data_IF_651701214545
#
_entry.id   IF_651701214545
#
_cell.length_a   1.000
_cell.length_b   1.000
_cell.length_c   1.000
_cell.angle_alpha   90.00
_cell.angle_beta   90.00
_cell.angle_gamma   90.00
#
_symmetry.space_group_name_H-M   'P 1'
#
loop_
_entity.id
_entity.type
_entity.pdbx_description
1 polymer ?
#
# COMPACT_ATOMS: atom_id res chain seq x y z
N UNK A 1 -46.37 -5.02 -61.90
CA UNK A 1 -45.44 -5.18 -61.11
C UNK A 1 -44.18 -4.09 -61.09
N UNK A 2 -44.20 -3.26 -60.18
CA UNK A 2 -42.87 -2.33 -59.90
C UNK A 2 -41.95 -3.12 -59.01
N UNK A 3 -41.05 -2.91 -59.64
CA UNK A 3 -39.76 -2.76 -58.49
C UNK A 3 -39.26 -2.02 -57.99
N UNK A 4 -39.38 -1.72 -56.91
CA UNK A 4 -39.05 -0.87 -56.01
C UNK A 4 -38.23 -1.30 -55.64
N UNK A 5 -36.61 -0.42 -56.41
CA UNK A 5 -34.89 -1.29 -55.52
C UNK A 5 -34.99 0.12 -54.84
N UNK A 6 -34.62 -0.09 -53.92
CA UNK A 6 -34.14 0.62 -52.63
C UNK A 6 -32.87 0.71 -52.46
N UNK A 7 -32.27 1.50 -52.77
CA UNK A 7 -30.69 2.43 -53.15
C UNK A 7 -30.76 3.06 -51.38
N UNK A 8 -30.80 2.19 -50.72
CA UNK A 8 -30.12 3.03 -49.37
C UNK A 8 -28.61 3.52 -49.56
N UNK A 9 -28.72 5.35 -49.20
CA UNK A 9 -27.45 5.47 -49.50
C UNK A 9 -26.55 5.30 -48.83
N UNK A 10 -25.40 4.90 -48.92
CA UNK A 10 -23.96 4.70 -48.22
C UNK A 10 -24.11 5.39 -47.08
N UNK A 11 -24.19 6.99 -47.36
CA UNK A 11 -24.01 7.91 -46.31
C UNK A 11 -25.07 7.30 -45.35
N UNK A 12 -25.99 7.21 -45.44
CA UNK A 12 -27.00 7.06 -44.13
C UNK A 12 -26.47 5.85 -43.09
N UNK A 13 -25.63 5.04 -43.39
CA UNK A 13 -25.43 3.72 -42.54
C UNK A 13 -24.19 4.05 -41.52
N UNK A 14 -23.92 4.98 -41.78
CA UNK A 14 -22.41 5.80 -40.90
C UNK A 14 -23.33 6.52 -39.60
N UNK A 15 -23.96 6.97 -39.73
CA UNK A 15 -25.33 7.84 -38.25
C UNK A 15 -25.74 6.62 -37.91
N UNK A 16 -25.71 5.18 -37.83
CA UNK A 16 -27.03 4.34 -37.00
C UNK A 16 -25.88 4.14 -35.87
N UNK A 17 -24.43 3.63 -36.19
CA UNK A 17 -23.47 3.87 -35.51
C UNK A 17 -23.07 4.97 -34.28
N UNK A 18 -24.10 5.30 -33.24
CA UNK A 18 -23.70 6.22 -32.19
C UNK A 18 -22.89 6.72 -31.52
N UNK A 19 -21.66 6.41 -32.27
CA UNK A 19 -20.18 7.09 -32.16
C UNK A 19 -20.58 8.27 -32.13
N UNK A 20 -20.26 8.49 -30.77
CA UNK A 20 -19.64 10.05 -30.53
C UNK A 20 -18.43 10.13 -30.93
N UNK A 21 -18.62 11.20 -31.88
CA UNK A 21 -17.17 11.08 -32.65
C UNK A 21 -16.49 12.15 -31.86
N UNK A 22 -15.80 11.61 -30.37
CA UNK A 22 -15.22 12.24 -29.51
C UNK A 22 -13.87 12.41 -30.41
N UNK A 23 -13.42 14.14 -30.81
CA UNK A 23 -12.42 14.66 -30.91
C UNK A 23 -10.75 14.03 -30.60
N UNK A 24 -10.32 13.33 -31.35
CA UNK A 24 -9.02 12.73 -31.30
C UNK A 24 -7.96 13.86 -30.83
N UNK A 25 -7.66 14.51 -29.60
CA UNK A 25 -6.28 15.17 -29.70
C UNK A 25 -5.00 14.49 -29.91
N UNK A 26 -4.31 15.21 -30.98
CA UNK A 26 -3.17 14.59 -31.69
C UNK A 26 -1.90 15.63 -31.30
N UNK A 27 -0.67 15.18 -31.63
CA UNK A 27 0.49 15.71 -31.53
C UNK A 27 -0.29 16.88 -32.63
N UNK A 28 0.56 18.01 -32.64
CA UNK A 28 0.53 19.07 -33.52
C UNK A 28 1.52 18.82 -34.99
N UNK A 29 0.31 18.72 -35.88
CA UNK A 29 1.30 18.89 -37.50
C UNK A 29 1.64 19.98 -37.79
N UNK A 30 2.57 19.92 -38.56
CA UNK A 30 4.09 20.51 -38.95
C UNK A 30 3.45 21.90 -39.35
N UNK A 31 2.28 21.86 -39.69
CA UNK A 31 1.86 23.30 -39.86
C UNK A 31 1.57 24.21 -38.72
N UNK A 32 0.91 23.30 -37.69
CA UNK A 32 0.47 24.10 -36.32
C UNK A 32 1.64 23.75 -35.59
N UNK A 33 2.55 23.01 -35.97
CA UNK A 33 3.68 23.18 -34.88
C UNK A 33 4.94 24.14 -35.09
N UNK A 34 4.73 24.73 -36.77
CA UNK A 34 5.68 26.18 -37.83
C UNK A 34 5.07 27.03 -37.34
N UNK A 35 3.21 27.34 -36.91
CA UNK A 35 2.84 28.32 -36.87
C UNK A 35 3.45 29.20 -35.46
N UNK A 36 3.57 30.76 -36.06
CA UNK A 36 4.09 31.49 -34.42
C UNK A 36 2.90 31.88 -34.26
N UNK A 37 3.35 31.79 -32.51
CA UNK A 37 2.58 31.89 -31.76
C UNK A 37 3.27 32.34 -30.88
N UNK A 38 2.51 33.70 -30.55
CA UNK A 38 2.63 34.52 -29.75
C UNK A 38 3.37 34.13 -28.22
N UNK A 39 4.43 34.94 -27.73
CA UNK A 39 4.62 34.65 -26.38
C UNK A 39 4.04 34.40 -25.13
N UNK A 40 3.63 33.46 -24.50
CA UNK A 40 2.67 33.43 -23.34
C UNK A 40 1.50 32.53 -23.52
N UNK A 41 1.08 32.78 -25.03
CA UNK A 41 -0.05 31.66 -25.62
C UNK A 41 0.25 30.08 -25.77
N UNK A 42 -0.77 29.28 -25.39
CA UNK A 42 -0.42 27.86 -25.91
C UNK A 42 -0.34 27.36 -27.01
N UNK A 43 0.66 26.26 -27.44
CA UNK A 43 0.09 25.84 -28.76
C UNK A 43 -0.74 25.14 -29.26
N UNK A 44 -1.80 25.41 -30.30
CA UNK A 44 -2.81 24.81 -30.21
C UNK A 44 -2.40 23.20 -30.65
N UNK A 45 -2.93 22.44 -29.61
CA UNK A 45 -3.66 21.10 -30.24
C UNK A 45 -3.83 20.94 -31.56
N UNK A 46 -3.80 19.87 -32.52
CA UNK A 46 -4.38 19.32 -33.07
C UNK A 46 -5.43 18.37 -32.83
N UNK A 47 -6.85 18.68 -33.15
CA UNK A 47 -8.10 17.74 -32.88
C UNK A 47 -8.37 17.40 -34.81
N UNK A 48 -8.53 15.91 -34.83
CA UNK A 48 -8.76 15.73 -35.73
C UNK A 48 -10.33 15.15 -35.38
N UNK A 49 -11.38 15.76 -36.58
CA UNK A 49 -12.60 14.86 -36.53
C UNK A 49 -12.54 13.67 -37.63
N UNK A 50 -13.65 12.67 -37.84
CA UNK A 50 -13.77 11.75 -38.38
C UNK A 50 -13.65 12.40 -39.87
N UNK A 51 -14.58 13.20 -39.82
CA UNK A 51 -15.22 13.80 -41.08
C UNK A 51 -14.22 14.85 -42.42
N UNK A 52 -12.99 15.38 -41.64
CA UNK A 52 -12.18 15.81 -42.17
C UNK A 52 -10.69 15.77 -42.15
N UNK A 53 -10.35 15.50 -43.29
CA UNK A 53 -9.09 14.54 -43.54
C UNK A 53 -7.79 15.84 -42.92
N UNK A 54 -8.17 16.76 -41.89
CA UNK A 54 -7.35 17.51 -41.74
C UNK A 54 -7.57 17.90 -40.23
N UNK A 55 -6.48 18.52 -39.34
CA UNK A 55 -7.07 18.91 -38.15
C UNK A 55 -7.91 20.27 -38.34
N UNK A 56 -8.76 20.28 -36.90
CA UNK A 56 -9.43 21.97 -36.95
C UNK A 56 -8.76 22.76 -36.86
N UNK A 57 -7.71 23.30 -36.75
CA UNK A 57 -6.66 24.11 -37.08
C UNK A 57 -6.36 24.73 -38.29
N UNK A 58 -5.63 23.54 -38.95
CA UNK A 58 -5.97 23.52 -40.64
C UNK A 58 -7.00 23.80 -41.24
N UNK A 59 -8.06 22.82 -40.67
CA UNK A 59 -9.61 23.48 -41.72
C UNK A 59 -9.99 24.96 -41.20
N UNK A 60 -9.48 25.30 -40.27
CA UNK A 60 -10.03 26.47 -39.72
C UNK A 60 -9.24 28.06 -40.54
N UNK A 61 -7.83 27.51 -40.85
CA UNK A 61 -6.88 28.32 -41.31
C UNK A 61 -7.21 28.01 -43.15
N UNK A 62 -7.99 27.38 -43.58
CA UNK A 62 -7.93 26.30 -44.92
C UNK A 62 -6.61 26.29 -45.17
N UNK A 63 -5.92 25.62 -44.63
CA UNK A 63 -4.32 25.06 -45.16
C UNK A 63 -4.67 24.10 -46.27
N UNK A 64 -3.73 24.08 -47.30
CA UNK A 64 -4.01 23.10 -48.10
C UNK A 64 -3.52 21.94 -48.09
N UNK A 65 -2.28 21.63 -47.12
CA UNK A 65 -1.73 20.75 -46.78
C UNK A 65 -1.90 20.18 -45.10
N UNK A 66 -2.16 19.21 -44.54
CA UNK A 66 -1.92 19.10 -43.58
C UNK A 66 -1.83 17.45 -43.50
N UNK A 67 -0.61 17.60 -42.66
CA UNK A 67 0.33 16.19 -43.06
C UNK A 67 -0.68 15.23 -41.61
N UNK A 68 -1.36 15.33 -40.88
CA UNK A 68 -2.50 14.37 -40.33
C UNK A 68 -3.67 14.04 -40.80
N UNK A 69 -3.44 12.86 -41.69
CA UNK A 69 -4.39 12.58 -42.70
C UNK A 69 -4.41 11.07 -41.83
N UNK A 70 -5.76 10.48 -41.26
CA UNK A 70 -6.47 9.42 -40.87
C UNK A 70 -7.42 8.62 -41.56
N UNK A 71 -6.88 7.72 -41.78
CA UNK A 71 -8.15 6.49 -42.75
C UNK A 71 -8.95 6.35 -41.55
N UNK A 72 -10.44 5.95 -42.09
CA UNK A 72 -11.70 5.51 -41.26
C UNK A 72 -10.81 4.34 -40.71
N UNK A 73 -10.52 3.49 -40.69
CA UNK A 73 -9.82 2.31 -40.38
C UNK A 73 -9.02 2.15 -39.37
N UNK A 74 -8.10 3.71 -39.44
CA UNK A 74 -7.15 3.82 -38.59
C UNK A 74 -7.41 4.63 -37.49
N UNK A 75 -8.70 5.63 -37.48
CA UNK A 75 -9.39 6.10 -36.46
C UNK A 75 -10.28 5.17 -35.63
N UNK A 76 -10.64 4.09 -35.85
CA UNK A 76 -11.70 3.21 -35.01
C UNK A 76 -10.49 2.96 -34.64
N UNK A 77 -9.20 2.31 -34.64
CA UNK A 77 -8.08 1.18 -34.40
C UNK A 77 -7.88 2.08 -33.21
N UNK A 78 -7.78 3.69 -33.43
CA UNK A 78 -6.96 4.98 -32.18
C UNK A 78 -8.15 4.81 -31.18
N UNK A 79 -9.48 4.79 -31.43
CA UNK A 79 -10.68 5.11 -30.81
C UNK A 79 -10.31 3.84 -29.38
N UNK A 80 -10.47 2.26 -30.36
CA UNK A 80 -10.38 1.24 -29.87
C UNK A 80 -8.99 1.01 -28.47
N UNK A 81 -8.20 1.59 -29.14
CA UNK A 81 -6.89 1.89 -28.52
C UNK A 81 -7.28 2.55 -27.35
N UNK A 82 -7.47 3.74 -27.07
CA UNK A 82 -7.72 5.08 -26.65
C UNK A 82 -8.76 4.51 -25.35
N UNK A 83 -9.81 4.13 -25.63
CA UNK A 83 -10.50 3.08 -24.51
C UNK A 83 -10.03 2.33 -23.82
N UNK A 84 -9.22 1.71 -24.79
CA UNK A 84 -8.61 0.13 -23.97
C UNK A 84 -7.00 0.50 -22.38
N UNK A 85 -6.72 1.78 -23.01
CA UNK A 85 -5.74 2.59 -22.66
C UNK A 85 -6.51 3.48 -21.62
N UNK A 86 -7.55 4.04 -21.26
CA UNK A 86 -8.74 4.69 -20.46
C UNK A 86 -8.94 3.61 -19.36
N UNK A 87 -9.33 2.55 -19.88
CA UNK A 87 -9.80 1.50 -18.70
C UNK A 87 -8.78 0.72 -18.23
N UNK A 88 -7.12 0.55 -18.90
CA UNK A 88 -5.58 0.41 -17.78
C UNK A 88 -5.50 1.41 -17.15
N UNK A 89 -5.61 2.59 -17.04
CA UNK A 89 -5.53 3.94 -16.34
C UNK A 89 -6.18 3.38 -14.97
N UNK A 90 -7.83 3.46 -15.12
CA UNK A 90 -8.88 3.49 -14.05
C UNK A 90 -8.36 2.03 -13.56
N UNK A 91 -8.11 1.00 -13.99
CA UNK A 91 -7.77 0.10 -13.42
C UNK A 91 -6.70 0.32 -12.20
N UNK A 92 -5.47 0.68 -12.84
CA UNK A 92 -4.11 1.39 -12.11
C UNK A 92 -4.21 1.88 -11.05
N UNK A 93 -5.56 3.05 -11.58
CA UNK A 93 -5.42 4.83 -10.18
C UNK A 93 -6.40 3.63 -9.17
N UNK A 94 -7.15 2.93 -9.81
CA UNK A 94 -8.06 1.60 -8.39
C UNK A 94 -7.06 1.15 -7.54
N UNK A 95 -6.10 0.20 -8.03
CA UNK A 95 -4.93 -0.62 -7.31
C UNK A 95 -4.12 0.08 -6.63
N UNK A 96 -3.61 1.98 -6.93
CA UNK A 96 -3.13 2.43 -6.61
C UNK A 96 -3.26 3.10 -5.04
N UNK A 97 -5.10 3.50 -4.87
CA UNK A 97 -5.99 3.70 -4.24
C UNK A 97 -5.82 2.58 -2.95
N UNK A 98 -6.16 1.18 -3.67
CA UNK A 98 -6.28 0.39 -2.20
C UNK A 98 -4.76 -0.30 -1.84
N UNK A 99 -3.59 -0.07 -2.64
CA UNK A 99 -2.25 0.14 -1.95
C UNK A 99 -2.10 1.06 -1.16
N UNK A 100 -2.37 2.67 -1.30
CA UNK A 100 -2.87 3.89 -0.26
C UNK A 100 -3.00 3.42 0.85
N UNK A 101 -4.61 2.73 0.82
CA UNK A 101 -5.51 2.76 2.39
C UNK A 101 -4.68 1.33 3.12
N UNK A 102 -3.97 0.32 2.28
CA UNK A 102 -2.96 -0.77 3.19
C UNK A 102 -1.92 -0.21 3.90
N UNK A 103 -1.50 0.99 3.10
CA UNK A 103 -0.15 1.58 3.66
C UNK A 103 -0.83 2.23 4.58
N UNK A 104 -1.49 3.02 4.85
CA UNK A 104 -2.29 3.86 5.90
C UNK A 104 -3.07 2.94 7.05
N UNK A 105 -3.51 2.03 6.98
CA UNK A 105 -3.50 0.70 7.60
C UNK A 105 -2.60 0.29 8.39
N UNK A 106 -1.32 -0.15 7.84
CA UNK A 106 0.05 -0.52 8.12
C UNK A 106 0.60 0.45 9.18
N UNK A 107 0.36 1.73 8.67
CA UNK A 107 1.06 2.60 9.49
C UNK A 107 0.36 3.19 10.72
N UNK A 108 -1.08 2.76 10.68
CA UNK A 108 -1.90 3.22 11.65
C UNK A 108 -1.46 2.00 13.07
N UNK A 109 -1.43 0.78 12.59
CA UNK A 109 -1.11 -0.56 13.25
C UNK A 109 0.70 -0.24 13.70
N UNK A 110 1.17 0.82 12.97
CA UNK A 110 3.12 0.65 13.61
C UNK A 110 2.84 2.14 14.43
N UNK A 111 2.17 3.25 14.45
CA UNK A 111 1.77 3.68 15.56
C UNK A 111 1.38 3.24 16.78
N UNK A 112 0.70 2.34 17.06
CA UNK A 112 -0.58 1.74 17.76
C UNK A 112 0.70 0.87 18.74
N UNK A 113 2.06 -0.07 17.91
CA UNK A 113 2.84 -0.67 18.38
C UNK A 113 3.93 0.27 19.10
N UNK A 114 4.37 1.62 18.29
CA UNK A 114 5.05 2.50 19.44
C UNK A 114 4.61 3.12 20.70
N UNK A 115 3.21 3.28 20.70
CA UNK A 115 2.84 3.83 21.64
C UNK A 115 2.71 2.69 22.73
N UNK A 116 2.15 1.68 22.43
CA UNK A 116 2.19 0.54 23.64
C UNK A 116 3.73 0.31 23.77
N UNK A 117 4.48 0.01 23.16
CA UNK A 117 6.13 -0.03 23.15
C UNK A 117 6.71 0.90 23.94
N UNK A 118 6.34 2.29 23.94
CA UNK A 118 6.62 3.83 25.03
C UNK A 118 5.87 3.49 26.43
N UNK A 119 4.50 3.34 26.38
CA UNK A 119 3.65 2.87 27.76
C UNK A 119 4.98 1.46 28.39
N UNK A 120 4.65 0.80 27.56
CA UNK A 120 5.57 -0.51 28.66
C UNK A 120 7.20 0.17 29.10
N UNK A 121 7.79 0.74 28.34
CA UNK A 121 9.04 1.41 28.73
C UNK A 121 8.78 2.16 29.69
N UNK A 122 8.25 2.96 29.66
CA UNK A 122 7.55 3.75 31.16
C UNK A 122 6.89 2.93 32.28
N UNK A 123 6.52 2.10 32.05
CA UNK A 123 5.75 1.18 33.15
C UNK A 123 7.11 0.35 33.67
N UNK A 124 8.03 -0.11 33.08
CA UNK A 124 9.26 -0.66 33.05
C UNK A 124 10.40 0.04 33.89
N UNK A 125 10.36 0.99 33.64
CA UNK A 125 11.34 2.17 34.45
C UNK A 125 10.72 2.58 35.83
N UNK A 126 9.53 2.55 35.61
CA UNK A 126 8.79 2.85 37.21
C UNK A 126 8.99 2.05 37.90
N UNK A 127 8.92 0.59 37.64
CA UNK A 127 9.21 -0.80 38.63
C UNK A 127 10.36 -0.81 38.65
N UNK A 128 11.27 -0.54 37.66
CA UNK A 128 12.87 -0.55 38.30
C UNK A 128 13.09 0.45 39.14
N UNK A 129 12.57 1.66 39.43
CA UNK A 129 12.69 2.55 40.43
C UNK A 129 12.38 2.20 41.78
N UNK A 130 11.39 1.36 41.87
CA UNK A 130 10.61 0.81 42.89
C UNK A 130 11.40 -0.13 43.52
N UNK A 131 11.75 -0.65 42.80
CA UNK A 131 12.63 -2.41 42.99
C UNK A 131 14.07 -1.95 43.63
N UNK A 132 14.45 -0.54 42.96
CA UNK A 132 15.82 -0.25 43.77
C UNK A 132 15.32 0.41 45.04
N UNK A 133 14.43 0.82 45.07
CA UNK A 133 14.02 1.84 46.68
C UNK A 133 14.10 0.84 47.28
N UNK A 134 13.32 -0.28 47.41
CA UNK A 134 12.83 -1.32 48.17
C UNK A 134 14.31 -1.87 48.72
N UNK A 135 15.09 -2.42 47.74
CA UNK A 135 16.45 -3.01 48.03
C UNK A 135 17.30 -2.04 49.06
N UNK A 136 17.16 -0.55 48.54
CA UNK A 136 17.60 0.58 49.60
C UNK A 136 17.08 0.66 50.68
N UNK A 137 15.78 0.64 50.61
CA UNK A 137 15.05 0.67 52.37
C UNK A 137 15.51 -0.62 53.36
N UNK A 138 15.40 -2.21 52.56
CA UNK A 138 16.24 -3.22 52.94
C UNK A 138 17.45 -2.97 53.75
N UNK A 139 18.37 -2.46 52.92
CA UNK A 139 19.92 -1.94 52.94
C UNK A 139 19.59 -1.32 54.17
N UNK A 140 19.06 -0.19 54.31
CA UNK A 140 19.14 0.77 55.64
C UNK A 140 18.33 0.24 56.64
N UNK A 141 17.67 -0.57 56.68
CA UNK A 141 17.17 -1.33 57.85
C UNK A 141 18.15 -2.60 58.78
N UNK A 142 19.55 -2.97 57.60
CA UNK A 142 20.16 -4.18 58.00
C UNK A 142 21.26 -3.38 58.42
N UNK A 143 21.53 -2.56 57.83
CA UNK A 143 22.85 -1.57 58.60
C UNK A 143 21.72 -0.87 60.04
N UNK A 144 21.21 -0.54 60.32
CA UNK A 144 20.43 -0.11 61.73
C UNK A 144 20.73 -1.42 62.39
N UNK A 145 20.05 -2.02 61.93
CA UNK A 145 19.87 -3.42 63.24
C UNK A 145 21.74 -3.45 63.41
N UNK A 146 22.72 -3.95 62.81
CA UNK A 146 23.89 -3.84 62.82
C UNK A 146 24.37 -3.00 63.90
N UNK A 147 24.41 -1.52 63.73
CA UNK A 147 24.96 -0.43 64.42
C UNK A 147 24.02 -0.57 66.05
N UNK A 148 23.62 -1.80 66.06
CA UNK A 148 22.19 -1.59 67.55
C UNK A 148 22.60 -2.61 68.34
N UNK A 149 23.77 -3.29 67.48
CA UNK A 149 23.57 -5.03 68.51
C UNK A 149 25.22 -4.75 68.97
N UNK A 150 26.15 -3.16 69.57
CA UNK A 150 27.04 -3.52 69.97
C UNK A 150 27.11 -3.77 71.13
N UNK A 151 26.37 -4.97 71.97
CA UNK A 151 27.01 -5.55 73.31
C UNK A 151 28.29 -6.84 73.23
N UNK A 152 29.29 -7.09 73.54
CA UNK A 152 30.10 -7.75 73.55
C UNK A 152 30.13 -8.93 74.60
N UNK A 153 29.44 -10.27 74.25
CA UNK A 153 29.75 -11.35 74.79
C UNK A 153 28.65 -12.36 74.91
N UNK A 154 28.68 -13.32 74.30
CA UNK A 154 28.43 -15.34 74.48
C UNK A 154 29.35 -15.79 73.12
N UNK A 155 30.01 -16.83 73.44
CA UNK A 155 30.46 -17.64 72.97
C UNK A 155 29.48 -18.31 73.29
N UNK A 156 28.87 -19.28 72.09
CA UNK A 156 28.34 -20.17 71.84
C UNK A 156 28.61 -21.32 70.61
N UNK A 157 29.70 -22.23 70.28
CA UNK A 157 29.46 -23.04 69.43
C UNK A 157 28.52 -24.11 69.47
N UNK A 158 27.59 -23.97 68.37
CA UNK A 158 26.86 -24.98 68.10
C UNK A 158 27.19 -25.26 66.96
N UNK A 159 28.12 -26.30 65.88
CA UNK A 159 27.95 -26.61 64.88
C UNK A 159 26.49 -27.46 64.34
N UNK A 160 25.64 -27.26 64.34
CA UNK A 160 24.61 -28.26 63.39
C UNK A 160 24.75 -28.40 62.16
N UNK A 161 24.81 -29.63 61.30
CA UNK A 161 25.26 -29.50 59.99
C UNK A 161 24.02 -28.94 59.17
N UNK A 162 24.26 -27.66 58.64
CA UNK A 162 22.95 -27.47 57.40
C UNK A 162 23.08 -28.31 55.95
N UNK A 163 21.57 -29.32 56.27
CA UNK A 163 21.63 -29.79 55.23
C UNK A 163 21.26 -28.91 53.70
N UNK A 164 22.28 -28.95 53.25
CA UNK A 164 22.01 -28.19 51.70
C UNK A 164 21.06 -28.67 51.36
N UNK A 165 19.70 -28.85 50.87
CA UNK A 165 19.57 -29.28 49.81
C UNK A 165 20.21 -29.52 48.26
N UNK A 166 21.10 -30.67 48.27
CA UNK A 166 21.35 -31.32 46.59
C UNK A 166 20.17 -30.46 45.91
N UNK A 167 19.99 -29.31 45.64
CA UNK A 167 19.98 -29.15 44.23
C UNK A 167 20.97 -29.41 43.37
N UNK A 168 20.44 -30.58 42.60
CA UNK A 168 21.75 -31.24 41.22
C UNK A 168 20.77 -29.84 40.48
N UNK A 169 21.37 -28.55 39.72
CA UNK A 169 21.67 -28.36 38.48
C UNK A 169 21.76 -28.67 37.86
N UNK A 170 21.21 -29.72 37.11
CA UNK A 170 21.41 -30.60 35.71
C UNK A 170 21.11 -29.28 34.95
N UNK A 171 22.63 -28.87 34.48
CA UNK A 171 22.17 -27.89 33.24
C UNK A 171 21.69 -28.84 32.17
N UNK A 172 20.65 -28.70 32.20
CA UNK A 172 19.80 -28.78 31.06
C UNK A 172 18.85 -27.29 31.11
N UNK A 173 19.17 -27.44 29.92
CA UNK A 173 19.11 -26.02 28.94
C UNK A 173 17.30 -26.13 29.09
N UNK A 174 16.25 -25.84 30.16
CA UNK A 174 14.85 -25.50 29.99
C UNK A 174 14.56 -24.73 28.48
N UNK A 175 14.56 -26.00 27.99
CA UNK A 175 13.45 -25.90 26.46
C UNK A 175 12.19 -25.99 26.91
N UNK A 176 11.83 -24.95 28.06
CA UNK A 176 10.45 -25.33 27.81
C UNK A 176 9.59 -24.62 26.73
N UNK A 177 8.77 -25.91 26.27
CA UNK A 177 8.20 -25.69 24.87
C UNK A 177 7.15 -24.55 24.88
N UNK A 178 7.61 -23.61 24.22
CA UNK A 178 6.59 -22.32 23.69
C UNK A 178 4.77 -22.66 23.86
N UNK A 179 4.74 -23.69 24.12
CA UNK A 179 3.23 -24.33 24.06
C UNK A 179 2.10 -23.98 25.56
N UNK A 180 2.90 -23.79 26.23
CA UNK A 180 2.53 -23.54 27.32
C UNK A 180 1.72 -21.89 28.09
N UNK A 181 2.41 -21.22 27.04
CA UNK A 181 1.63 -19.70 26.86
C UNK A 181 0.54 -19.20 26.29
N UNK A 182 0.13 -20.25 25.36
CA UNK A 182 -1.05 -20.23 24.51
C UNK A 182 -2.48 -20.57 25.14
N UNK A 183 -2.42 -20.85 25.77
CA UNK A 183 -3.35 -21.93 26.79
C UNK A 183 -4.42 -20.54 27.51
N UNK A 184 -3.89 -19.45 27.36
CA UNK A 184 -4.49 -18.15 28.19
C UNK A 184 -5.43 -17.38 26.70
N UNK A 185 -5.42 -17.55 26.15
CA UNK A 185 -6.12 -17.02 24.87
C UNK A 185 -7.14 -17.93 24.36
N UNK A 186 -8.25 -18.55 25.20
CA UNK A 186 -9.35 -18.60 25.44
C UNK A 186 -10.16 -17.51 24.78
N UNK A 187 -10.60 -16.35 24.13
CA UNK A 187 -11.54 -15.71 23.75
C UNK A 187 -11.27 -15.31 22.37
N UNK A 188 -12.05 -15.76 21.64
CA UNK A 188 -12.30 -16.09 20.46
C UNK A 188 -11.24 -15.69 18.75
N UNK A 189 -11.54 -17.02 18.54
CA UNK A 189 -10.71 -17.75 17.54
C UNK A 189 -11.96 -17.21 15.92
N UNK A 190 -11.28 -16.40 15.56
CA UNK A 190 -11.93 -15.93 13.62
C UNK A 190 -10.88 -15.50 12.91
N UNK A 191 -9.27 -15.52 13.65
CA UNK A 191 -8.17 -14.67 13.26
C UNK A 191 -7.34 -14.89 12.10
N UNK A 192 -7.58 -15.56 10.79
CA UNK A 192 -6.92 -16.17 9.81
C UNK A 192 -7.02 -17.45 9.51
N UNK A 193 -8.35 -17.95 8.89
CA UNK A 193 -8.17 -18.60 7.37
C UNK A 193 -8.79 -17.40 6.21
N UNK A 194 -8.29 -17.22 4.98
CA UNK A 194 -8.73 -18.15 4.12
C UNK A 194 -7.45 -17.93 3.17
N UNK A 195 -6.62 -18.47 1.93
CA UNK A 195 -5.89 -19.44 1.71
C UNK A 195 -4.86 -18.83 0.80
N UNK A 196 -3.65 -19.38 0.78
CA UNK A 196 -2.18 -19.62 -0.01
C UNK A 196 -2.54 -19.76 -1.64
N UNK A 197 -2.44 -18.67 -2.18
CA UNK A 197 -2.58 -18.45 -3.83
C UNK A 197 -1.14 -19.63 -4.50
N UNK A 198 -1.89 -20.62 -5.40
CA UNK A 198 -1.31 -21.61 -6.31
C UNK A 198 -0.98 -20.60 -7.18
N UNK A 199 0.43 -20.67 -7.17
CA UNK A 199 1.19 -20.12 -9.03
C UNK A 199 1.62 -21.50 -8.83
N UNK A 200 1.33 -22.40 -10.03
CA UNK A 200 1.96 -22.86 -11.34
C UNK A 200 1.45 -22.84 -12.74
N UNK A 201 1.99 -21.52 -12.94
CA UNK A 201 2.95 -22.08 -14.37
C UNK A 201 2.41 -23.28 -15.44
N UNK A 202 1.71 -22.85 -16.38
CA UNK A 202 1.89 -24.10 -17.57
C UNK A 202 1.16 -22.90 -18.72
N UNK A 203 1.94 -22.45 -19.64
CA UNK A 203 1.59 -21.88 -21.26
C UNK A 203 2.37 -22.79 -22.05
N UNK A 204 1.40 -23.00 -23.13
CA UNK A 204 1.85 -23.27 -24.67
C UNK A 204 1.73 -24.57 -25.16
N UNK A 205 1.14 -24.42 -26.16
CA UNK A 205 1.18 -25.16 -27.24
C UNK A 205 1.01 -26.78 -27.56
#
# INVERSE_FOLDING_TARGET
MSSSSSRISRATAINAVGIKLSDLDMAPCSNCRNAKVPEGEIRPSCVVGPRSKKCSECVRKNCRSCDVTLRAQEWQKLVISRDKLALQIEEIEKEELELMEAQDKLNSQLRQRREKKLRLRKIFAQQARRAEAAVEAELDVLSDEESGDGEPGSAVPVEAPVEIPEFHLDHGILELPIESWMALEGASSDFFAIPAAGVDSSSSS
#
